data_IF_298993174664
#
_entry.id   IF_298993174664
#
_cell.length_a   1.000
_cell.length_b   1.000
_cell.length_c   1.000
_cell.angle_alpha   90.00
_cell.angle_beta   90.00
_cell.angle_gamma   90.00
#
_symmetry.space_group_name_H-M   'P 1'
#
loop_
_entity.id
_entity.type
_entity.pdbx_description
1 polymer ?
#
# COMPACT_ATOMS: atom_id res chain seq x y z
N UNK A 1 -0.59 3.15 16.31
CA UNK A 1 -1.37 2.42 16.08
C UNK A 1 -2.54 3.21 15.49
N UNK A 2 -2.65 3.33 14.12
CA UNK A 2 -3.68 3.69 13.13
C UNK A 2 -4.73 3.01 12.68
N UNK A 3 -6.25 4.04 13.43
CA UNK A 3 -7.26 2.94 13.45
C UNK A 3 -7.83 2.65 11.85
N UNK A 4 -8.29 1.41 11.52
CA UNK A 4 -8.46 1.05 10.15
C UNK A 4 -9.21 1.75 9.27
N UNK A 5 -10.47 2.63 9.90
CA UNK A 5 -11.40 3.24 9.41
C UNK A 5 -10.53 4.89 9.19
N UNK A 6 -9.06 5.04 9.37
CA UNK A 6 -7.98 5.99 9.16
C UNK A 6 -7.90 5.69 8.38
N UNK A 7 -7.69 4.56 7.60
CA UNK A 7 -6.45 3.83 6.57
C UNK A 7 -7.32 3.58 5.27
N UNK A 8 -6.71 3.48 4.00
CA UNK A 8 -6.99 3.37 2.48
C UNK A 8 -6.60 2.16 1.75
N UNK A 9 -7.30 1.44 0.77
CA UNK A 9 -6.73 0.80 -0.37
C UNK A 9 -6.71 2.03 -1.50
N UNK A 10 -5.36 2.15 -1.94
CA UNK A 10 -5.04 2.54 -3.16
C UNK A 10 -4.60 1.67 -4.27
N UNK A 11 -5.17 1.48 -5.58
CA UNK A 11 -4.39 0.47 -6.31
C UNK A 11 -3.45 1.77 -7.91
N UNK A 12 -2.33 1.12 -7.57
CA UNK A 12 -1.58 1.91 -8.51
C UNK A 12 -1.05 1.31 -10.08
N UNK A 13 -1.13 1.23 -11.02
CA UNK A 13 -0.81 0.84 -11.94
C UNK A 13 0.26 1.55 -13.30
N UNK A 14 1.84 1.27 -13.52
CA UNK A 14 2.59 1.68 -13.85
C UNK A 14 2.59 1.07 -15.32
N UNK A 15 1.60 0.10 -15.69
CA UNK A 15 1.71 -1.35 -17.04
C UNK A 15 0.63 -1.63 -16.76
N UNK A 16 0.31 -2.28 -18.17
CA UNK A 16 -0.60 -3.15 -18.13
C UNK A 16 -0.15 -4.55 -17.37
N UNK A 17 0.70 -5.17 -16.87
CA UNK A 17 1.32 -6.30 -16.58
C UNK A 17 1.13 -6.56 -14.72
N UNK A 18 0.76 -7.47 -14.23
CA UNK A 18 0.36 -8.14 -13.00
C UNK A 18 1.60 -7.24 -11.70
N UNK A 19 3.22 -7.68 -12.53
CA UNK A 19 3.98 -6.71 -11.69
C UNK A 19 4.55 -5.28 -11.35
N UNK A 20 3.81 -4.69 -12.74
CA UNK A 20 2.99 -3.02 -12.62
C UNK A 20 2.07 -2.98 -12.08
N UNK A 21 0.73 -3.45 -11.23
CA UNK A 21 -0.17 -3.04 -10.40
C UNK A 21 0.11 -3.28 -9.30
N UNK A 22 0.34 -2.36 -8.38
CA UNK A 22 0.81 -2.15 -6.89
C UNK A 22 -0.53 -1.57 -6.09
N UNK A 23 -0.96 -2.11 -4.84
CA UNK A 23 -2.37 -2.14 -3.64
C UNK A 23 -1.31 -1.78 -2.90
N UNK A 24 -1.81 -0.56 -2.34
CA UNK A 24 -1.06 0.22 -1.15
C UNK A 24 -2.50 0.40 0.18
N UNK A 25 -2.16 0.16 1.14
CA UNK A 25 -2.12 0.45 2.39
C UNK A 25 -2.11 2.15 2.84
N UNK A 26 -2.92 3.12 2.41
CA UNK A 26 -2.37 4.39 2.95
C UNK A 26 -3.06 4.75 3.94
N UNK A 27 -2.32 5.77 5.04
CA UNK A 27 -2.65 6.66 6.46
C UNK A 27 -3.36 7.76 5.74
N UNK A 28 -4.91 7.80 5.54
CA UNK A 28 -5.77 8.75 5.60
C UNK A 28 -5.52 10.19 6.29
N UNK A 29 -5.04 10.02 7.27
CA UNK A 29 -4.64 11.27 8.04
C UNK A 29 -3.40 12.12 7.72
N UNK A 30 -2.75 11.31 6.91
CA UNK A 30 -1.49 11.93 6.29
C UNK A 30 -2.13 12.42 4.72
N UNK A 31 -2.57 11.45 3.92
CA UNK A 31 -3.04 11.23 2.71
C UNK A 31 -4.70 11.37 2.83
N UNK A 32 -5.37 12.12 3.19
CA UNK A 32 -7.06 12.16 2.92
C UNK A 32 -7.61 11.85 1.59
N UNK A 33 -6.86 12.57 0.28
CA UNK A 33 -7.39 12.38 -0.67
C UNK A 33 -6.25 11.09 -1.54
N UNK A 34 -5.94 10.71 -0.87
CA UNK A 34 -4.94 9.49 -1.23
C UNK A 34 -3.49 9.84 -1.80
N UNK A 35 -2.38 8.67 -2.54
CA UNK A 35 -0.96 9.20 -2.44
C UNK A 35 -0.89 9.81 -3.31
N UNK A 36 -0.20 11.49 -3.56
CA UNK A 36 0.30 12.00 -4.55
C UNK A 36 1.35 11.76 -5.33
N UNK A 37 1.03 10.97 -6.07
CA UNK A 37 1.78 10.34 -7.47
C UNK A 37 2.91 11.83 -8.41
N UNK A 38 2.29 12.28 -8.50
CA UNK A 38 2.93 13.23 -9.44
C UNK A 38 4.28 13.76 -8.41
N UNK A 39 4.11 14.01 -7.35
CA UNK A 39 5.08 13.74 -5.88
C UNK A 39 6.01 13.34 -5.56
N UNK A 40 5.76 12.33 -5.69
CA UNK A 40 5.94 10.81 -5.44
C UNK A 40 7.03 10.64 -6.57
N UNK A 41 6.71 10.64 -8.46
CA UNK A 41 7.29 10.63 -9.23
C UNK A 41 8.80 11.81 -9.42
N UNK A 42 8.36 12.87 -8.83
CA UNK A 42 9.43 14.11 -8.54
C UNK A 42 10.12 14.21 -7.39
N UNK A 43 9.61 12.82 -6.48
CA UNK A 43 10.84 12.61 -5.41
C UNK A 43 12.26 11.37 -5.71
N UNK A 44 13.25 11.88 -5.28
CA UNK A 44 14.77 11.49 -5.27
C UNK A 44 14.52 10.01 -5.21
N UNK A 45 14.56 9.66 -6.01
CA UNK A 45 14.92 7.69 -6.17
C UNK A 45 16.18 6.95 -5.01
N UNK A 46 16.75 8.08 -4.58
CA UNK A 46 17.41 7.65 -3.21
C UNK A 46 16.93 7.58 -1.91
N UNK A 47 15.80 8.05 -1.95
CA UNK A 47 14.96 8.33 -0.85
C UNK A 47 13.57 7.93 -0.90
N UNK A 48 13.18 7.24 -1.99
CA UNK A 48 12.10 6.54 -2.31
C UNK A 48 10.97 6.06 -1.18
N UNK A 49 11.61 5.75 -0.36
CA UNK A 49 10.97 4.81 1.07
C UNK A 49 10.47 6.39 1.61
N UNK A 50 11.58 7.12 1.81
CA UNK A 50 10.87 8.27 3.23
C UNK A 50 9.94 9.36 2.76
N UNK A 51 10.11 9.19 0.74
CA UNK A 51 9.01 9.82 0.19
C UNK A 51 7.65 8.89 0.05
N UNK A 52 7.59 8.01 -0.17
CA UNK A 52 6.36 7.28 0.37
C UNK A 52 5.91 7.15 2.00
N UNK A 53 7.03 6.42 2.70
CA UNK A 53 6.33 6.97 4.00
C UNK A 53 5.46 8.76 4.34
N UNK A 54 6.46 9.41 4.06
CA UNK A 54 5.77 10.88 4.08
C UNK A 54 4.57 11.06 3.18
N UNK A 55 3.80 10.49 2.23
CA UNK A 55 3.10 10.70 1.90
C UNK A 55 1.95 9.27 2.18
N UNK A 56 2.33 8.89 3.59
CA UNK A 56 1.31 8.10 4.27
C UNK A 56 1.06 6.44 3.65
N UNK A 57 1.96 6.16 2.71
CA UNK A 57 2.24 4.64 2.51
C UNK A 57 2.71 3.90 3.94
N UNK A 58 1.87 3.08 3.99
CA UNK A 58 1.87 2.26 5.33
C UNK A 58 2.62 0.55 4.68
N UNK A 59 2.10 -0.19 3.90
CA UNK A 59 2.43 -0.93 2.95
C UNK A 59 2.17 -0.94 1.32
N UNK A 60 3.04 -0.89 0.34
CA UNK A 60 2.61 -1.30 -0.78
C UNK A 60 3.38 -3.11 -1.17
N UNK A 61 2.37 -3.66 -2.11
CA UNK A 61 2.57 -5.13 -2.67
C UNK A 61 2.19 -5.09 -4.33
N UNK A 62 2.67 -5.16 -4.80
CA UNK A 62 2.40 -5.71 -6.73
C UNK A 62 1.12 -7.06 -6.39
N UNK A 63 0.65 -7.04 -7.33
CA UNK A 63 -0.45 -7.92 -7.56
C UNK A 63 0.00 -9.48 -7.89
N UNK A 64 1.40 -9.55 -7.84
CA UNK A 64 2.03 -11.12 -7.98
C UNK A 64 2.11 -11.30 -6.58
N UNK A 65 2.86 -10.50 -5.48
CA UNK A 65 3.02 -10.33 -3.68
C UNK A 65 1.38 -10.72 -3.34
N UNK A 66 0.44 -10.26 -4.00
CA UNK A 66 -1.04 -10.07 -3.73
C UNK A 66 -1.69 -11.47 -3.93
N UNK A 67 -1.38 -12.16 -4.77
CA UNK A 67 -1.66 -13.06 -5.24
C UNK A 67 -0.46 -14.70 -4.48
N UNK A 68 0.46 -14.18 -4.30
CA UNK A 68 1.28 -15.25 -3.56
C UNK A 68 0.97 -15.53 -1.99
N UNK A 69 0.36 -14.23 -1.43
CA UNK A 69 -0.13 -14.02 0.14
C UNK A 69 -1.57 -14.63 -0.02
N UNK A 70 -2.27 -14.50 -0.87
CA UNK A 70 -3.26 -14.76 -1.01
C UNK A 70 -3.32 -16.53 -1.31
N UNK A 71 -2.56 -16.69 -2.01
CA UNK A 71 -2.28 -18.43 -2.41
C UNK A 71 -1.83 -19.34 -0.93
N UNK A 72 -1.14 -18.45 0.03
CA UNK A 72 -0.63 -18.90 1.34
C UNK A 72 -1.61 -18.75 2.46
N UNK A 73 -2.75 -18.21 2.17
CA UNK A 73 -4.48 -17.48 3.28
C UNK A 73 -3.54 -16.79 3.63
N UNK A 74 -2.67 -16.17 3.76
CA UNK A 74 -1.90 -14.55 4.76
C UNK A 74 -3.07 -13.46 4.32
N UNK A 75 -3.58 -13.19 3.63
CA UNK A 75 -4.56 -11.66 2.46
C UNK A 75 -5.66 -12.58 1.63
N UNK A 76 -6.52 -12.13 1.88
CA UNK A 76 -8.41 -12.46 1.20
C UNK A 76 -8.15 -11.52 0.52
N UNK A 77 -8.33 -11.52 -0.86
CA UNK A 77 -8.58 -10.23 -2.17
C UNK A 77 -9.72 -9.81 -2.01
N UNK A 78 -11.14 -10.56 -2.01
CA UNK A 78 -12.21 -9.90 -1.54
C UNK A 78 -12.60 -9.03 0.08
N UNK A 79 -11.29 -9.02 0.26
CA UNK A 79 -11.50 -8.25 1.91
C UNK A 79 -10.04 -7.69 1.63
N UNK A 80 -9.41 -7.08 0.64
CA UNK A 80 -8.07 -6.50 0.72
C UNK A 80 -7.69 -5.70 1.59
N UNK A 81 -8.13 -4.44 1.66
CA UNK A 81 -8.45 -3.43 2.97
C UNK A 81 -7.93 -4.19 4.50
N UNK A 82 -9.11 -4.83 5.00
CA UNK A 82 -8.72 -5.65 6.23
C UNK A 82 -7.47 -6.44 6.08
N UNK A 83 -7.13 -7.06 4.92
CA UNK A 83 -6.28 -8.29 4.99
C UNK A 83 -4.87 -7.47 5.27
N UNK A 84 -4.39 -6.15 4.13
CA UNK A 84 -3.59 -5.24 4.48
C UNK A 84 -3.34 -4.75 5.49
N UNK A 85 -4.23 -3.98 6.33
CA UNK A 85 -4.00 -3.78 7.86
C UNK A 85 -3.72 -4.82 8.74
N UNK A 86 -4.31 -5.96 8.59
CA UNK A 86 -3.95 -7.00 9.66
C UNK A 86 -2.27 -7.67 9.65
N UNK A 87 -1.87 -7.47 7.89
CA UNK A 87 -0.57 -7.91 7.89
C UNK A 87 0.57 -6.38 8.04
N UNK A 88 0.25 -5.18 8.17
CA UNK A 88 0.53 -4.42 8.64
C UNK A 88 1.08 -4.37 9.89
N UNK A 89 -0.07 -4.34 10.58
CA UNK A 89 -0.30 -4.85 11.83
C UNK A 89 0.93 -5.64 12.52
N UNK A 90 0.72 -6.96 11.81
CA UNK A 90 1.27 -8.32 12.36
C UNK A 90 3.22 -8.17 11.96
N UNK A 91 3.26 -6.99 11.23
CA UNK A 91 4.88 -6.58 10.56
C UNK A 91 5.08 -5.31 11.45
N UNK A 92 4.32 -5.13 12.49
CA UNK A 92 4.85 -3.58 13.49
C UNK A 92 4.85 -2.61 12.53
N UNK A 93 4.11 -2.10 11.36
CA UNK A 93 4.19 -1.04 10.50
C UNK A 93 3.12 -0.13 10.94
N UNK A 94 2.40 -0.42 12.21
CA UNK A 94 1.32 0.44 12.51
C UNK A 94 1.33 1.12 13.67
#
# INVERSE_FOLDING_TARGET
MIPIEKTGIEELSFGDSKEDIFHILVNKQISPDGIDLEKLRLADPRNFDAALTSAGCIIMLNEIEIDELAKRGEIKKTDLHQSLYELASREGLL
#
